data_IF_673851597368
#
_entry.id   IF_673851597368
#
_cell.length_a   1.000
_cell.length_b   1.000
_cell.length_c   1.000
_cell.angle_alpha   90.00
_cell.angle_beta   90.00
_cell.angle_gamma   90.00
#
_symmetry.space_group_name_H-M   'P 1'
#
loop_
_entity.id
_entity.type
_entity.pdbx_description
1 polymer ?
#
# COMPACT_ATOMS: atom_id res chain seq x y z
N UNK A 1 -28.98 -15.19 59.85
CA UNK A 1 -28.74 -14.03 59.98
C UNK A 1 -27.25 -13.49 59.62
N UNK A 2 -26.59 -13.53 59.22
CA UNK A 2 -26.31 -12.44 57.96
C UNK A 2 -25.30 -13.96 56.61
N UNK A 3 -25.67 -13.54 55.57
CA UNK A 3 -24.84 -14.50 54.56
C UNK A 3 -23.95 -13.21 53.77
N UNK A 4 -22.19 -13.07 53.85
CA UNK A 4 -22.01 -12.09 52.90
C UNK A 4 -21.34 -12.74 51.64
N UNK A 5 -21.95 -12.20 51.11
CA UNK A 5 -21.28 -12.42 49.44
C UNK A 5 -20.04 -11.46 48.93
N UNK A 6 -19.45 -12.11 49.07
CA UNK A 6 -18.11 -11.65 48.10
C UNK A 6 -18.31 -11.25 46.50
N UNK A 7 -18.60 -10.26 46.17
CA UNK A 7 -18.41 -9.74 44.95
C UNK A 7 -17.44 -9.85 44.52
N UNK A 8 -16.69 -11.02 43.76
CA UNK A 8 -15.61 -10.80 42.50
C UNK A 8 -15.56 -10.36 41.28
N UNK A 9 -15.26 -8.79 41.54
CA UNK A 9 -15.35 -7.86 39.88
C UNK A 9 -14.25 -8.38 39.86
N UNK A 10 -14.60 -9.28 38.34
CA UNK A 10 -13.37 -9.35 37.13
C UNK A 10 -13.45 -8.27 36.23
N UNK A 11 -12.21 -7.43 36.23
CA UNK A 11 -12.44 -5.99 35.55
C UNK A 11 -11.87 -6.57 33.73
N UNK A 12 -12.21 -7.38 33.08
CA UNK A 12 -11.45 -7.73 31.96
C UNK A 12 -11.48 -6.46 30.88
N UNK A 13 -10.23 -6.33 31.08
CA UNK A 13 -9.14 -5.47 30.35
C UNK A 13 -9.52 -5.71 29.05
N UNK A 14 -10.27 -4.56 28.21
CA UNK A 14 -10.68 -4.66 26.75
C UNK A 14 -9.60 -3.74 26.31
N UNK A 15 -8.26 -4.51 25.67
CA UNK A 15 -7.50 -4.49 25.17
C UNK A 15 -8.09 -3.36 23.74
N UNK A 16 -8.09 -2.22 23.72
CA UNK A 16 -8.77 -1.29 23.02
C UNK A 16 -8.08 -1.70 21.41
N UNK A 17 -7.88 -2.39 20.61
CA UNK A 17 -7.14 -2.03 19.26
C UNK A 17 -7.18 -0.79 18.39
N UNK A 18 -6.20 -0.16 19.22
CA UNK A 18 -6.18 1.63 18.39
C UNK A 18 -5.20 1.03 16.69
N UNK A 19 -6.08 1.95 15.98
CA UNK A 19 -5.40 2.03 14.74
C UNK A 19 -3.67 1.89 14.61
N UNK A 20 -3.09 1.18 14.21
CA UNK A 20 -1.84 1.01 13.79
C UNK A 20 -1.51 2.97 12.94
N UNK A 21 -0.76 3.36 13.78
CA UNK A 21 0.09 4.57 14.30
C UNK A 21 1.03 4.47 12.71
N UNK A 22 1.79 5.34 11.61
CA UNK A 22 2.67 5.46 11.07
C UNK A 22 3.49 5.28 11.44
N UNK A 23 4.65 4.19 11.13
CA UNK A 23 5.68 3.92 11.68
C UNK A 23 7.17 4.10 11.28
N UNK A 24 7.67 4.70 11.27
CA UNK A 24 9.35 4.75 10.64
C UNK A 24 9.86 3.73 10.19
N UNK A 25 10.56 3.51 9.46
CA UNK A 25 11.13 1.92 9.48
C UNK A 25 12.49 2.18 7.95
N UNK A 26 13.74 1.98 8.53
CA UNK A 26 14.92 2.17 7.35
C UNK A 26 14.90 0.46 6.79
N UNK A 27 14.92 0.55 5.59
CA UNK A 27 14.92 -0.84 4.95
C UNK A 27 16.57 -0.95 4.30
N UNK A 28 17.37 -1.52 4.57
CA UNK A 28 19.25 -1.42 4.49
C UNK A 28 19.24 -1.57 3.07
N UNK A 29 18.19 -2.46 2.37
CA UNK A 29 18.59 -3.56 0.88
C UNK A 29 18.14 -2.15 0.11
N UNK A 30 17.52 -0.93 0.39
CA UNK A 30 17.17 -0.12 -0.60
C UNK A 30 17.69 0.97 -0.64
N UNK A 31 18.04 0.98 0.61
CA UNK A 31 18.86 2.17 1.47
C UNK A 31 17.35 3.37 1.52
N UNK A 32 16.19 3.41 1.84
CA UNK A 32 15.02 3.95 1.99
C UNK A 32 14.69 3.99 3.55
N UNK A 33 14.31 5.38 3.90
CA UNK A 33 13.25 5.16 5.31
C UNK A 33 11.88 5.52 4.69
N UNK A 34 10.78 4.36 5.07
CA UNK A 34 9.46 4.20 4.97
C UNK A 34 8.73 4.48 6.17
N UNK A 35 7.54 4.99 5.99
CA UNK A 35 6.33 5.27 6.61
C UNK A 35 6.08 4.18 6.24
N UNK A 36 5.29 3.32 7.44
CA UNK A 36 5.00 1.94 7.73
C UNK A 36 3.13 2.08 7.95
N UNK A 37 2.62 1.56 7.47
CA UNK A 37 1.22 1.01 8.47
C UNK A 37 0.89 -0.34 8.25
N UNK A 38 -0.03 -1.51 8.82
CA UNK A 38 -0.35 -2.46 8.67
C UNK A 38 -1.86 -2.45 8.49
N UNK A 39 -2.67 -3.27 7.52
CA UNK A 39 -3.81 -3.11 6.76
C UNK A 39 -4.30 -4.46 7.21
N UNK A 40 -5.25 -5.05 8.34
CA UNK A 40 -6.02 -6.47 8.34
C UNK A 40 -7.15 -6.69 7.56
N UNK A 41 -7.05 -7.69 6.83
CA UNK A 41 -8.25 -8.53 5.65
C UNK A 41 -8.97 -9.83 6.20
N UNK A 42 -8.01 -10.12 8.01
CA UNK A 42 -9.16 -10.98 8.34
C UNK A 42 -8.70 -10.93 9.92
N UNK A 43 -9.91 -11.06 10.84
CA UNK A 43 -10.24 -10.99 11.84
C UNK A 43 -9.47 -11.66 13.09
N UNK A 44 -8.54 -12.55 12.67
CA UNK A 44 -7.78 -13.38 13.25
C UNK A 44 -6.14 -12.87 12.98
N UNK A 45 -6.12 -11.61 12.32
CA UNK A 45 -4.62 -10.89 12.92
C UNK A 45 -4.11 -11.03 11.42
N UNK A 46 -4.19 -11.15 10.46
CA UNK A 46 -3.82 -11.43 8.67
C UNK A 46 -4.17 -10.19 8.32
N UNK A 47 -2.95 -9.76 7.31
CA UNK A 47 -2.62 -7.98 6.81
C UNK A 47 -1.46 -7.78 6.62
N UNK A 48 -1.60 -7.17 5.26
CA UNK A 48 -0.59 -6.33 4.47
C UNK A 48 0.09 -5.10 4.81
N UNK A 49 1.12 -5.22 4.86
CA UNK A 49 1.86 -4.05 5.36
C UNK A 49 2.19 -3.10 3.66
N UNK A 50 2.12 -1.93 4.08
CA UNK A 50 2.42 -1.15 2.86
C UNK A 50 3.55 -0.14 3.51
N UNK A 51 4.47 -0.16 3.04
CA UNK A 51 5.57 1.41 2.78
C UNK A 51 4.88 2.11 2.16
N UNK A 52 5.73 3.40 2.20
CA UNK A 52 5.69 4.49 1.80
C UNK A 52 6.92 5.13 1.49
N UNK A 53 7.81 5.57 1.21
CA UNK A 53 9.01 6.58 0.33
C UNK A 53 8.42 7.51 -0.44
N UNK A 54 9.25 8.85 0.49
CA UNK A 54 8.86 10.62 -0.23
C UNK A 54 10.18 10.73 -0.50
N UNK A 55 10.59 11.76 -1.59
CA UNK A 55 11.38 12.63 -1.51
C UNK A 55 11.53 13.78 -0.46
N UNK A 56 12.45 14.29 0.45
CA UNK A 56 12.43 15.11 1.26
C UNK A 56 11.88 16.70 1.11
N UNK A 57 12.12 16.89 -0.43
CA UNK A 57 12.27 18.44 -1.44
C UNK A 57 11.39 18.50 -1.35
N UNK A 58 9.71 17.86 -1.23
CA UNK A 58 8.62 18.06 -2.06
C UNK A 58 7.81 19.67 -1.53
N UNK A 59 7.65 20.24 -1.81
CA UNK A 59 6.16 21.22 -1.96
C UNK A 59 5.10 20.69 -1.53
N UNK A 60 3.79 21.38 -0.63
CA UNK A 60 2.75 21.13 -0.74
C UNK A 60 1.49 20.98 -2.24
N UNK A 61 0.94 20.54 -2.94
CA UNK A 61 -0.11 20.50 -3.90
C UNK A 61 1.51 20.54 -4.78
N UNK A 62 2.02 19.48 -5.02
CA UNK A 62 2.87 19.67 -5.90
C UNK A 62 2.51 17.45 -6.29
N UNK A 63 2.93 17.75 -7.59
CA UNK A 63 3.01 15.51 -7.62
C UNK A 63 4.91 15.88 -7.43
N UNK A 64 4.57 14.50 -7.09
CA UNK A 64 5.88 13.78 -6.64
C UNK A 64 5.86 12.13 -6.75
N UNK A 65 7.02 11.51 -6.97
CA UNK A 65 6.91 9.96 -7.33
C UNK A 65 7.54 9.70 -5.79
N UNK A 66 6.86 8.26 -5.67
CA UNK A 66 7.05 7.78 -4.38
C UNK A 66 7.51 6.49 -4.60
N UNK A 67 8.52 5.57 -3.54
CA UNK A 67 8.92 3.94 -3.87
C UNK A 67 7.85 3.42 -2.49
N UNK A 68 6.66 2.85 -3.11
CA UNK A 68 6.25 1.80 -2.83
C UNK A 68 7.21 0.67 -2.76
N UNK A 69 6.65 -0.01 -1.10
CA UNK A 69 7.05 -1.45 -0.92
C UNK A 69 5.65 -2.24 0.04
N UNK A 70 5.43 -3.37 -0.89
CA UNK A 70 4.36 -3.81 0.15
C UNK A 70 4.68 -5.76 0.80
N UNK A 71 4.37 -5.67 2.06
CA UNK A 71 5.01 -7.18 2.23
C UNK A 71 3.31 -7.66 1.87
N UNK A 72 3.14 -8.86 1.43
CA UNK A 72 1.78 -9.72 1.24
C UNK A 72 1.81 -10.68 1.66
N UNK A 73 1.00 -11.48 2.51
CA UNK A 73 0.77 -13.12 2.72
C UNK A 73 0.13 -13.49 1.53
N UNK A 74 0.84 -15.17 1.67
CA UNK A 74 0.41 -15.63 -0.19
C UNK A 74 -1.08 -16.45 -0.15
N UNK A 75 -1.48 -16.02 0.74
CA UNK A 75 -2.73 -16.36 0.93
C UNK A 75 -3.99 -15.11 0.28
N UNK A 76 -3.23 -14.14 0.25
CA UNK A 76 -4.17 -13.36 -1.03
C UNK A 76 -3.99 -13.00 -2.38
N UNK A 77 -5.25 -13.53 -3.19
CA UNK A 77 -5.22 -13.21 -4.28
C UNK A 77 -4.85 -12.46 -5.18
N UNK A 78 -5.68 -11.18 -4.69
CA UNK A 78 -5.35 -9.63 -5.11
C UNK A 78 -5.12 -8.93 -4.05
N UNK A 79 -5.01 -7.58 -4.32
CA UNK A 79 -5.02 -6.04 -3.37
C UNK A 79 -4.59 -5.51 -4.15
N UNK A 80 -5.25 -4.28 -3.55
CA UNK A 80 -5.46 -2.81 -3.79
C UNK A 80 -4.76 -1.76 -2.87
N UNK A 81 -4.50 -0.51 -3.29
CA UNK A 81 -4.15 0.92 -2.57
C UNK A 81 -4.93 1.94 -3.44
N UNK A 82 -5.39 2.55 -2.85
CA UNK A 82 -6.41 3.65 -3.65
C UNK A 82 -5.95 5.13 -2.89
N UNK A 83 -4.40 5.71 -3.62
CA UNK A 83 -4.17 7.20 -3.50
C UNK A 83 -4.90 7.93 -2.67
N UNK A 84 -6.11 8.22 -2.90
CA UNK A 84 -7.15 9.05 -2.73
C UNK A 84 -7.96 9.04 -1.39
N UNK A 85 -7.38 7.23 -1.44
CA UNK A 85 -8.61 7.11 0.15
C UNK A 85 -10.05 6.63 -0.06
N UNK A 86 -10.39 6.22 -1.19
CA UNK A 86 -11.83 5.71 -2.09
C UNK A 86 -11.46 4.96 -3.39
N UNK A 87 -12.23 3.97 -3.47
CA UNK A 87 -12.61 3.05 -5.19
C UNK A 87 -12.35 4.06 -6.24
N UNK A 88 -13.43 4.86 -5.69
CA UNK A 88 -13.59 6.15 -7.07
C UNK A 88 -12.45 6.92 -7.30
N UNK A 89 -12.57 7.54 -8.33
CA UNK A 89 -11.88 9.61 -9.25
C UNK A 89 -10.60 9.12 -8.07
N UNK A 90 -10.09 8.29 -7.89
CA UNK A 90 -8.54 8.30 -7.79
C UNK A 90 -7.73 7.05 -8.69
N UNK A 91 -6.13 7.34 -8.39
CA UNK A 91 -5.04 6.60 -8.52
C UNK A 91 -5.40 5.04 -8.07
N UNK A 92 -5.63 3.91 -8.73
CA UNK A 92 -5.41 2.78 -7.61
C UNK A 92 -4.55 1.84 -8.30
N UNK A 93 -3.65 1.56 -7.17
CA UNK A 93 -2.64 0.50 -7.19
C UNK A 93 -3.57 -0.94 -7.14
N UNK A 94 -3.78 -1.89 -8.04
CA UNK A 94 -3.72 -2.96 -8.14
C UNK A 94 -2.90 -4.01 -8.15
N UNK A 95 -2.75 -4.97 -7.34
CA UNK A 95 -1.69 -6.20 -7.82
C UNK A 95 -1.77 -7.17 -6.69
N UNK A 96 -0.58 -8.40 -7.47
CA UNK A 96 -1.24 -9.80 -7.30
C UNK A 96 0.05 -10.74 -7.53
N UNK A 97 0.30 -11.61 -6.91
CA UNK A 97 1.44 -12.49 -7.18
C UNK A 97 1.14 -13.49 -8.75
N UNK A 98 1.98 -12.76 -9.63
CA UNK A 98 1.90 -13.23 -10.91
C UNK A 98 1.89 -14.92 -11.32
N UNK A 99 1.95 -15.81 -12.09
CA UNK A 99 2.15 -17.05 -12.44
C UNK A 99 3.80 -17.56 -12.05
N UNK A 100 4.53 -16.82 -12.57
CA UNK A 100 5.92 -16.88 -12.26
C UNK A 100 6.11 -16.62 -11.06
N UNK A 101 5.51 -16.10 -10.03
CA UNK A 101 5.82 -16.24 -8.67
C UNK A 101 6.55 -14.36 -8.53
N UNK A 102 6.02 -13.89 -9.71
CA UNK A 102 6.94 -12.17 -9.77
C UNK A 102 5.53 -11.56 -9.58
N UNK A 103 5.99 -10.49 -8.62
CA UNK A 103 4.74 -9.16 -8.55
C UNK A 103 3.99 -9.07 -9.78
N UNK A 104 2.74 -8.45 -10.15
CA UNK A 104 2.50 -7.60 -10.91
C UNK A 104 1.78 -6.59 -10.55
N UNK A 105 1.76 -5.62 -11.35
CA UNK A 105 0.79 -3.96 -10.74
C UNK A 105 0.22 -3.45 -11.70
N UNK A 106 -0.73 -3.24 -11.22
CA UNK A 106 -1.50 -2.70 -12.23
C UNK A 106 -2.38 -1.48 -11.79
N UNK A 107 -1.74 -0.36 -12.47
CA UNK A 107 -2.66 1.33 -12.31
C UNK A 107 -3.70 1.06 -13.47
N UNK A 108 -5.12 1.51 -12.36
CA UNK A 108 -6.21 1.24 -12.29
C UNK A 108 -7.06 2.73 -11.59
N UNK A 109 -8.26 2.87 -12.36
CA UNK A 109 -9.11 4.15 -11.80
C UNK A 109 -10.42 3.24 -11.88
N UNK A 110 -11.48 4.25 -11.19
CA UNK A 110 -13.01 3.94 -11.74
C UNK A 110 -13.63 5.28 -11.13
N UNK A 111 -15.02 5.21 -12.42
CA UNK A 111 -15.57 6.72 -12.02
C UNK A 111 -16.75 6.44 -11.17
N UNK A 112 -17.19 4.87 -11.01
CA UNK A 112 -17.82 4.60 -10.48
C UNK A 112 -17.72 3.23 -9.14
N UNK A 113 -18.71 2.49 -8.44
CA UNK A 113 -18.30 1.13 -7.55
C UNK A 113 -18.70 -0.14 -8.88
N UNK A 114 -17.67 0.06 -9.81
CA UNK A 114 -17.91 -1.09 -11.34
C UNK A 114 -16.24 -0.98 -11.06
N UNK A 115 -15.96 -2.08 -11.96
CA UNK A 115 -14.90 -3.00 -11.96
C UNK A 115 -13.74 -1.75 -12.48
N UNK A 116 -12.79 -1.46 -11.96
CA UNK A 116 -11.51 -0.07 -12.16
C UNK A 116 -10.99 -0.71 -13.65
N UNK A 117 -11.08 0.29 -14.49
CA UNK A 117 -10.06 0.32 -15.63
C UNK A 117 -8.77 0.72 -15.60
N UNK A 118 -8.15 0.99 -16.59
CA UNK A 118 -6.66 1.13 -17.01
C UNK A 118 -6.51 2.74 -16.70
N UNK A 119 -5.67 2.79 -16.16
CA UNK A 119 -5.12 4.34 -15.94
C UNK A 119 -3.51 4.67 -16.39
N UNK A 120 -3.49 5.35 -16.78
CA UNK A 120 -2.39 5.19 -17.66
C UNK A 120 -1.66 6.86 -17.32
N UNK A 121 -2.27 7.16 -16.22
CA UNK A 121 -1.17 8.52 -15.75
C UNK A 121 -0.22 8.42 -14.50
N UNK A 122 -0.54 7.04 -14.40
CA UNK A 122 0.51 6.86 -12.94
C UNK A 122 0.65 4.85 -13.65
N UNK A 123 2.33 4.97 -13.15
CA UNK A 123 2.95 4.06 -13.55
C UNK A 123 3.91 3.89 -12.43
N UNK A 124 4.23 2.01 -12.67
CA UNK A 124 4.68 1.75 -11.61
C UNK A 124 6.32 1.01 -12.35
N UNK A 125 7.06 1.16 -11.71
CA UNK A 125 8.49 0.39 -11.82
C UNK A 125 8.82 -0.56 -10.93
N UNK A 126 8.76 -1.87 -10.91
CA UNK A 126 9.06 -2.71 -9.97
C UNK A 126 10.71 -2.61 -9.79
N UNK A 127 11.14 -2.68 -8.83
CA UNK A 127 12.53 -2.96 -8.49
C UNK A 127 13.01 -4.54 -8.50
N UNK A 128 14.06 -4.75 -8.60
CA UNK A 128 14.69 -6.58 -8.20
C UNK A 128 15.38 -6.19 -6.88
N UNK A 129 15.79 -5.23 -5.93
CA UNK A 129 15.93 -4.84 -4.53
C UNK A 129 14.73 -4.93 -3.94
N UNK A 130 14.75 -5.18 -2.67
CA UNK A 130 13.13 -5.54 -1.89
C UNK A 130 12.25 -6.28 -2.36
N UNK A 131 12.43 -6.89 -3.37
CA UNK A 131 11.40 -7.61 -4.60
C UNK A 131 11.83 -9.13 -3.82
N UNK A 132 11.03 -9.92 -2.84
CA UNK A 132 11.09 -10.79 -2.74
C UNK A 132 10.40 -12.08 -2.41
N UNK A 133 10.55 -13.30 -1.58
CA UNK A 133 9.41 -14.01 -1.35
C UNK A 133 9.84 -15.02 -0.54
N UNK A 134 9.20 -15.95 0.52
CA UNK A 134 9.50 -16.86 0.89
C UNK A 134 8.14 -17.49 1.30
N UNK A 135 8.13 -19.06 1.97
CA UNK A 135 7.10 -19.38 2.49
C UNK A 135 5.60 -19.24 2.84
N UNK A 136 6.04 -17.93 3.42
CA UNK A 136 4.48 -17.37 4.22
C UNK A 136 4.01 -16.00 3.64
N UNK A 137 4.89 -15.59 3.06
CA UNK A 137 4.72 -13.57 2.00
C UNK A 137 5.48 -14.04 1.09
N UNK A 138 5.02 -12.44 0.23
CA UNK A 138 5.87 -11.70 -0.51
C UNK A 138 6.33 -10.71 -0.34
N UNK A 139 6.55 -10.00 -0.88
CA UNK A 139 7.27 -8.51 -0.85
C UNK A 139 8.10 -7.76 -2.13
N UNK A 140 7.04 -6.66 -2.77
CA UNK A 140 7.62 -5.91 -3.67
C UNK A 140 8.01 -4.43 -3.51
N UNK A 141 9.24 -4.14 -4.04
CA UNK A 141 9.02 -2.77 -3.66
C UNK A 141 9.29 -2.23 -5.91
N UNK A 142 8.46 -0.93 -5.22
CA UNK A 142 8.48 -0.26 -6.89
C UNK A 142 8.64 1.69 -7.50
N UNK A 143 9.00 2.02 -8.14
CA UNK A 143 8.81 3.84 -7.95
C UNK A 143 7.30 3.56 -8.54
N UNK A 144 6.40 4.52 -7.97
CA UNK A 144 5.58 4.91 -8.74
C UNK A 144 5.34 6.39 -9.18
N UNK A 145 5.52 6.59 -10.41
CA UNK A 145 5.32 8.01 -11.10
C UNK A 145 3.60 8.29 -11.60
N UNK A 146 3.26 9.65 -10.66
CA UNK A 146 2.18 10.39 -11.38
C UNK A 146 0.98 9.47 -10.02
N UNK A 147 1.29 8.93 -9.48
CA UNK A 147 0.32 8.25 -8.19
C UNK A 147 -0.07 9.75 -7.35
N UNK A 148 0.69 10.43 -7.11
CA UNK A 148 0.53 11.77 -6.15
C UNK A 148 -0.13 12.77 -6.65
N UNK A 149 -0.78 12.79 -7.62
CA UNK A 149 -1.87 13.76 -7.82
C UNK A 149 -2.27 13.07 -8.66
N UNK A 150 -3.43 13.48 -9.44
CA UNK A 150 -5.01 13.14 -10.11
C UNK A 150 -6.02 14.29 -10.62
N UNK A 151 -6.54 14.55 -11.71
CA UNK A 151 -8.04 15.48 -11.90
C UNK A 151 -9.08 14.80 -10.96
N UNK A 152 -9.42 15.47 -10.26
CA UNK A 152 -10.81 15.30 -9.43
C UNK A 152 -12.09 15.68 -10.47
N UNK A 153 -13.21 15.61 -10.21
CA UNK A 153 -14.21 15.86 -10.27
C UNK A 153 -14.61 17.27 -10.34
N UNK A 154 -15.08 18.27 -12.00
CA UNK A 154 -14.92 19.57 -12.31
C UNK A 154 -13.60 20.04 -12.26
N UNK A 155 -12.81 19.20 -12.22
CA UNK A 155 -11.06 19.63 -13.20
C UNK A 155 -9.95 19.94 -12.06
N UNK A 156 -10.50 19.98 -10.82
CA UNK A 156 -9.54 20.18 -9.86
C UNK A 156 -8.81 19.34 -9.92
N UNK A 157 -7.67 19.58 -9.65
CA UNK A 157 -5.98 18.69 -9.29
C UNK A 157 -6.03 18.51 -7.35
N UNK A 158 -6.21 16.98 -7.41
CA UNK A 158 -5.91 16.57 -5.84
C UNK A 158 -4.15 16.71 -5.67
N UNK A 159 -3.56 16.43 -5.03
CA UNK A 159 -2.20 16.18 -4.55
C UNK A 159 -2.04 15.22 -3.34
N UNK A 160 -1.55 14.22 -2.96
CA UNK A 160 -1.50 13.31 -1.74
C UNK A 160 -0.14 14.62 -1.28
N UNK A 161 -0.54 14.75 0.35
CA UNK A 161 0.41 15.85 0.86
C UNK A 161 1.50 14.80 1.09
N UNK A 162 3.18 15.73 1.32
CA UNK A 162 3.83 15.36 1.89
C UNK A 162 4.35 15.52 3.06
N UNK A 163 2.95 16.02 3.75
CA UNK A 163 3.61 16.06 5.39
C UNK A 163 1.95 15.77 5.63
N UNK A 164 2.08 15.09 7.02
CA UNK A 164 1.17 14.82 8.08
C UNK A 164 0.55 13.51 7.41
N UNK A 165 -0.62 13.46 8.16
CA UNK A 165 -1.56 12.30 7.44
C UNK A 165 -2.65 11.87 5.90
N UNK A 166 -2.41 11.22 5.60
CA UNK A 166 -3.26 11.17 3.80
C UNK A 166 -4.02 9.90 4.36
N UNK A 167 -5.22 10.31 4.17
CA UNK A 167 -6.33 9.14 4.11
C UNK A 167 -5.94 8.35 2.84
N UNK A 168 -5.48 6.84 3.07
CA UNK A 168 -5.26 5.98 2.10
C UNK A 168 -6.36 4.82 2.29
N UNK A 169 -6.93 3.78 1.59
CA UNK A 169 -7.36 2.56 1.60
C UNK A 169 -6.91 1.69 1.11
N UNK A 170 -6.93 0.31 1.15
CA UNK A 170 -6.90 -1.18 0.81
C UNK A 170 -7.90 -1.65 0.36
N UNK A 171 -7.66 -2.47 -0.65
CA UNK A 171 -8.63 -3.50 -0.62
C UNK A 171 -8.39 -5.30 -1.25
N UNK A 172 -9.07 -5.94 -0.53
CA UNK A 172 -8.35 -7.23 -0.83
C UNK A 172 -9.16 -8.49 -1.04
N UNK A 173 -8.77 -9.34 -1.91
CA UNK A 173 -9.38 -10.54 -2.27
C UNK A 173 -8.11 -11.90 -2.12
N UNK A 174 -9.07 -13.21 -1.61
CA UNK A 174 -8.93 -14.47 -1.86
C UNK A 174 -8.45 -14.79 -3.18
N UNK A 175 -9.53 -14.64 -4.37
CA UNK A 175 -9.69 -14.61 -5.38
C UNK A 175 -8.62 -14.27 -6.42
N UNK A 176 -7.91 -14.99 -7.11
CA UNK A 176 -6.80 -14.71 -8.20
C UNK A 176 -7.45 -14.13 -9.64
N UNK A 177 -6.64 -13.07 -10.49
CA UNK A 177 -7.28 -12.47 -11.45
C UNK A 177 -6.99 -14.07 -12.49
N UNK A 178 -8.38 -13.59 -13.25
CA UNK A 178 -8.30 -14.58 -14.23
C UNK A 178 -7.26 -14.91 -15.60
N UNK A 179 -6.08 -13.77 -15.33
CA UNK A 179 -4.99 -13.59 -16.07
C UNK A 179 -3.73 -13.37 -15.00
N UNK A 180 -3.30 -14.00 -14.51
CA UNK A 180 -2.48 -13.69 -13.07
C UNK A 180 -0.99 -13.02 -13.66
N UNK A 181 -0.69 -13.43 -14.80
CA UNK A 181 0.45 -13.06 -15.71
C UNK A 181 -0.14 -11.63 -16.61
N UNK A 182 -1.45 -11.37 -16.58
CA UNK A 182 -1.29 -9.93 -17.00
C UNK A 182 -2.01 -8.83 -16.48
N UNK A 183 -1.00 -7.82 -16.45
CA UNK A 183 -1.36 -6.61 -15.72
C UNK A 183 -2.97 -5.80 -16.30
N UNK A 184 -3.70 -6.34 -17.29
CA UNK A 184 -4.99 -5.93 -17.46
C UNK A 184 -5.92 -6.82 -17.16
N UNK A 185 -5.91 -7.84 -16.09
CA UNK A 185 -6.53 -9.17 -16.13
C UNK A 185 -7.86 -9.09 -15.32
N UNK A 186 -8.98 -9.37 -15.61
CA UNK A 186 -9.96 -8.81 -14.67
C UNK A 186 -9.77 -9.56 -13.21
N UNK A 187 -10.39 -8.68 -12.18
CA UNK A 187 -10.21 -8.90 -10.98
C UNK A 187 -11.74 -8.97 -10.39
N UNK A 188 -12.21 -10.01 -9.15
CA UNK A 188 -13.16 -9.82 -8.52
C UNK A 188 -13.35 -8.51 -7.83
N UNK A 189 -14.57 -8.44 -7.30
CA UNK A 189 -15.08 -7.80 -6.31
C UNK A 189 -13.89 -7.86 -5.13
N UNK A 190 -13.38 -7.10 -3.93
CA UNK A 190 -12.53 -7.61 -3.35
C UNK A 190 -14.09 -7.87 -1.97
N UNK A 191 -13.14 -8.74 -0.79
CA UNK A 191 -13.96 -9.42 0.34
C UNK A 191 -13.84 -8.22 0.98
N UNK A 192 -12.62 -7.57 1.76
CA UNK A 192 -12.19 -6.49 2.31
C UNK A 192 -12.00 -5.44 2.14
N UNK A 193 -12.18 -4.16 2.43
CA UNK A 193 -11.51 -3.07 2.31
C UNK A 193 -11.27 -2.09 3.61
N UNK A 194 -10.42 -1.47 4.21
CA UNK A 194 -9.97 -0.25 5.11
C UNK A 194 -9.61 0.64 4.61
N UNK A 195 -9.62 1.49 5.49
CA UNK A 195 -8.90 2.88 5.33
C UNK A 195 -7.84 3.32 6.31
N UNK A 196 -7.08 4.00 6.46
CA UNK A 196 -6.27 4.55 7.80
C UNK A 196 -5.23 5.62 6.85
N UNK A 197 -5.09 6.77 7.90
CA UNK A 197 -4.28 7.96 8.16
C UNK A 197 -2.97 7.57 7.80
N UNK A 198 -2.01 7.79 6.82
CA UNK A 198 -0.69 7.00 6.27
C UNK A 198 -0.18 8.80 6.51
N UNK A 199 1.03 8.51 7.87
CA UNK A 199 1.47 10.13 8.03
C UNK A 199 3.30 9.98 7.04
N UNK A 200 3.23 10.86 6.12
CA UNK A 200 4.06 10.82 4.76
C UNK A 200 5.10 11.95 5.49
N UNK A 201 5.16 12.65 6.44
CA UNK A 201 5.77 13.41 7.23
C UNK A 201 7.59 12.29 7.87
N UNK A 202 7.08 11.10 8.11
CA UNK A 202 8.27 10.28 8.68
C UNK A 202 8.36 9.01 7.65
N UNK A 203 8.24 9.56 5.83
CA UNK A 203 8.83 8.80 4.94
C UNK A 203 9.80 9.94 4.31
N UNK A 204 10.02 10.71 4.22
CA UNK A 204 10.98 11.56 3.76
C UNK A 204 12.41 11.41 3.70
N UNK A 205 13.23 11.16 2.55
CA UNK A 205 14.13 11.27 2.06
C UNK A 205 15.10 12.31 1.26
N UNK A 206 16.56 12.49 1.98
CA UNK A 206 16.84 13.51 1.64
C UNK A 206 17.80 12.95 0.10
N UNK A 207 18.16 11.57 0.46
CA UNK A 207 18.98 11.18 -0.90
C UNK A 207 17.88 10.57 -2.04
N UNK A 208 16.58 10.44 -1.86
CA UNK A 208 15.40 9.78 -2.68
C UNK A 208 15.91 9.39 -4.31
N UNK A 209 16.22 10.32 -4.84
CA UNK A 209 16.56 10.43 -6.68
C UNK A 209 18.05 8.84 -6.64
N UNK A 210 18.74 9.87 -5.98
CA UNK A 210 19.91 8.81 -6.31
C UNK A 210 19.80 7.22 -5.60
N UNK A 211 18.84 7.19 -5.04
CA UNK A 211 18.80 5.72 -3.85
C UNK A 211 17.47 5.39 -5.59
N UNK A 212 16.37 6.21 -5.86
CA UNK A 212 15.80 5.99 -6.88
C UNK A 212 16.49 5.20 -8.09
N UNK A 213 17.46 6.27 -8.48
CA UNK A 213 18.63 5.84 -9.72
C UNK A 213 19.16 3.94 -9.17
N UNK A 214 20.42 4.76 -8.21
CA UNK A 214 20.71 3.19 -7.56
C UNK A 214 20.10 2.08 -7.92
N UNK A 215 18.36 1.96 -7.87
CA UNK A 215 17.58 0.78 -7.98
C UNK A 215 17.06 0.96 -9.21
N UNK A 216 17.53 1.53 -10.03
CA UNK A 216 16.87 0.99 -11.49
C UNK A 216 18.41 0.66 -12.11
N UNK A 217 19.61 1.40 -11.95
CA UNK A 217 20.63 0.52 -11.91
C UNK A 217 21.07 -0.83 -11.84
N UNK A 218 20.35 -1.35 -10.43
CA UNK A 218 20.82 -2.53 -10.24
C UNK A 218 19.68 -3.34 -11.25
N UNK A 219 18.93 -3.12 -12.06
CA UNK A 219 17.96 -4.22 -12.27
C UNK A 219 18.43 -4.59 -13.88
N UNK A 220 19.92 -4.33 -14.38
CA UNK A 220 20.97 -5.03 -14.75
C UNK A 220 21.53 -5.97 -14.63
N UNK A 221 21.96 -5.94 -13.40
CA UNK A 221 22.99 -6.73 -12.85
C UNK A 221 22.19 -7.68 -12.01
N UNK A 222 22.48 -8.74 -13.26
CA UNK A 222 21.90 -10.36 -12.41
C UNK A 222 22.76 -11.47 -13.85
N UNK A 223 24.37 -11.41 -13.17
CA UNK A 223 24.82 -12.62 -14.05
C UNK A 223 24.01 -14.03 -13.55
#
# INVERSE_FOLDING_TARGET
MFWNLLFVVIVTLLRSVSAAESVAVHDAETGLTYSQNFALYKVDGRGITFRIAIPSNVSSNSAYDVVVQVIIPNDVGWAGLAWGGSMTKNPLMVFWRGSNNQPVLSSRSASSHTPPQLYTTATYILFNTGTKSNSTHWQFTALCTGCTSWAADGGAVRYVQPNGGNRLAFAYSPTKPSNPSSPTSAITVHDVHAYWNHDFGTARNAGFEAAVQRLLGSQGVRA
#
